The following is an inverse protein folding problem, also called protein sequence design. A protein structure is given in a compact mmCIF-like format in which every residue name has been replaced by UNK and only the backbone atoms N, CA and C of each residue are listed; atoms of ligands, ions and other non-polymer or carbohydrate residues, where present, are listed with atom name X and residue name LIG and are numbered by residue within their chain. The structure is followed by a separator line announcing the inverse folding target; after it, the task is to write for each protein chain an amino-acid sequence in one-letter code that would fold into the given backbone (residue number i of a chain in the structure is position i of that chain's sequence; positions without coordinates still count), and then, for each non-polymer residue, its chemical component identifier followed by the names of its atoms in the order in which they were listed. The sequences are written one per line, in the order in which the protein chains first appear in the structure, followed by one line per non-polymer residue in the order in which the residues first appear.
data_IF_639059685099
#
_entry.id   IF_639059685099
#
_cell.length_a   1.000
_cell.length_b   1.000
_cell.length_c   1.000
_cell.angle_alpha   90.00
_cell.angle_beta   90.00
_cell.angle_gamma   90.00
#
_symmetry.space_group_name_H-M   'P 1'
#
loop_
_entity.id
_entity.type
_entity.pdbx_description
1 polymer ?
#
# COMPACT_ATOMS: atom_id res chain seq x y z
N UNK A 1 -6.53 -5.93 -24.18
CA UNK A 1 -5.76 -4.92 -23.86
C UNK A 1 -5.48 -4.07 -25.14
N UNK A 2 -5.36 -2.67 -25.42
CA UNK A 2 -4.46 -2.32 -26.28
C UNK A 2 -3.39 -1.79 -25.45
N UNK A 3 -2.07 -2.25 -26.39
CA UNK A 3 -0.60 -1.91 -25.51
C UNK A 3 -0.34 -0.56 -26.45
N UNK A 4 -0.93 -0.32 -27.53
CA UNK A 4 -0.38 0.65 -28.16
C UNK A 4 -0.41 2.19 -27.64
N UNK A 5 -1.37 2.41 -26.50
CA UNK A 5 -2.27 3.48 -25.84
C UNK A 5 -1.20 3.47 -24.80
N UNK A 6 -0.66 2.45 -23.95
CA UNK A 6 0.20 2.17 -22.96
C UNK A 6 1.21 3.12 -22.91
N UNK A 7 1.85 3.96 -21.95
CA UNK A 7 2.89 3.97 -21.78
C UNK A 7 4.40 3.60 -21.99
N UNK A 8 5.65 4.42 -22.44
CA UNK A 8 6.72 3.26 -22.61
C UNK A 8 7.36 2.53 -21.44
N UNK A 9 6.73 2.71 -20.04
CA UNK A 9 6.40 1.82 -18.58
C UNK A 9 5.60 1.62 -18.12
N UNK A 10 4.79 0.71 -17.52
CA UNK A 10 3.88 0.76 -16.62
C UNK A 10 3.69 -0.25 -15.87
N UNK A 11 2.84 -0.30 -14.91
CA UNK A 11 2.44 -1.50 -14.24
C UNK A 11 1.00 -2.02 -14.78
N UNK A 12 0.88 -3.34 -14.81
CA UNK A 12 -0.26 -4.08 -14.83
C UNK A 12 -0.93 -4.47 -13.55
N UNK A 13 -1.83 -4.61 -13.23
CA UNK A 13 -2.24 -4.82 -11.70
C UNK A 13 -3.80 -5.36 -12.34
N UNK A 14 -4.13 -6.66 -10.97
CA UNK A 14 -5.79 -7.08 -10.88
C UNK A 14 -6.29 -6.10 -10.11
N UNK A 15 -7.24 -5.89 -9.86
CA UNK A 15 -8.16 -5.12 -9.03
C UNK A 15 -8.94 -5.51 -7.88
N UNK A 16 -8.38 -6.96 -7.73
CA UNK A 16 -9.33 -7.78 -6.68
C UNK A 16 -8.48 -9.17 -5.80
N UNK A 17 -7.45 -8.92 -5.76
CA UNK A 17 -6.34 -9.23 -5.40
C UNK A 17 -5.34 -8.69 -4.21
N UNK A 18 -4.42 -9.52 -3.89
CA UNK A 18 -2.48 -8.87 -3.68
C UNK A 18 -2.04 -10.05 -4.48
N UNK A 19 -1.07 -9.32 -4.94
CA UNK A 19 0.28 -10.01 -5.77
C UNK A 19 -0.12 -9.79 -7.46
N UNK A 20 -0.84 -9.94 -7.40
CA UNK A 20 -1.58 -9.62 -9.14
C UNK A 20 -1.01 -8.28 -10.49
N UNK A 21 0.33 -8.45 -9.53
CA UNK A 21 0.97 -7.54 -10.82
C UNK A 21 1.94 -7.59 -12.21
N UNK A 22 2.02 -7.17 -12.70
CA UNK A 22 3.46 -6.88 -13.84
C UNK A 22 3.99 -5.97 -14.06
N UNK A 23 5.21 -5.44 -13.80
CA UNK A 23 6.01 -4.26 -13.71
C UNK A 23 6.53 -4.45 -15.32
N UNK A 24 6.18 -3.46 -15.82
CA UNK A 24 7.08 -3.20 -17.74
C UNK A 24 7.64 -1.86 -17.53
N UNK A 25 9.13 -1.81 -17.55
CA UNK A 25 9.80 -1.10 -17.33
C UNK A 25 10.69 -0.49 -18.83
N UNK A 26 10.56 -1.53 -19.76
CA UNK A 26 10.23 -0.83 -21.12
C UNK A 26 9.32 -1.89 -22.04
N UNK A 27 8.62 -1.19 -22.81
CA UNK A 27 7.19 -1.81 -24.02
C UNK A 27 7.61 -2.73 -24.62
N UNK A 28 8.35 -2.04 -25.17
CA UNK A 28 9.33 -2.38 -26.50
C UNK A 28 9.77 -4.02 -26.34
N UNK A 29 10.98 -4.05 -25.19
CA UNK A 29 11.35 -5.14 -24.56
C UNK A 29 10.51 -6.01 -24.43
N UNK A 30 9.21 -5.52 -23.60
CA UNK A 30 8.79 -6.31 -22.81
C UNK A 30 7.76 -7.01 -24.58
N UNK A 31 7.45 -6.54 -25.41
CA UNK A 31 6.36 -7.10 -26.38
C UNK A 31 7.41 -7.87 -27.30
N UNK A 32 8.58 -7.98 -27.15
CA UNK A 32 9.35 -8.85 -27.75
C UNK A 32 10.18 -9.89 -27.17
N UNK A 33 10.51 -9.61 -25.74
CA UNK A 33 10.41 -11.13 -25.41
C UNK A 33 8.84 -11.94 -25.00
N UNK A 34 9.12 -12.93 -26.22
CA UNK A 34 7.73 -13.83 -25.82
C UNK A 34 7.59 -14.49 -24.60
N UNK A 35 9.11 -14.84 -23.80
CA UNK A 35 8.86 -15.59 -22.71
C UNK A 35 8.16 -14.56 -21.34
N UNK A 36 8.72 -13.64 -20.97
CA UNK A 36 8.25 -13.09 -20.32
C UNK A 36 7.13 -12.56 -20.08
N UNK A 37 6.69 -11.79 -21.67
CA UNK A 37 5.28 -11.84 -22.15
C UNK A 37 4.60 -13.36 -21.86
N UNK A 38 4.69 -14.39 -22.07
CA UNK A 38 3.52 -14.98 -22.16
C UNK A 38 3.70 -15.83 -20.71
N UNK A 39 4.96 -15.62 -19.64
CA UNK A 39 4.39 -15.86 -18.24
C UNK A 39 3.78 -14.63 -17.32
N UNK A 40 4.25 -13.56 -18.12
CA UNK A 40 3.28 -12.40 -17.32
C UNK A 40 1.87 -12.09 -17.53
N UNK A 41 1.79 -12.48 -18.84
CA UNK A 41 0.02 -12.75 -19.19
C UNK A 41 -0.89 -14.05 -18.68
N UNK A 42 0.14 -14.92 -18.42
CA UNK A 42 0.07 -16.54 -17.83
C UNK A 42 -0.21 -15.89 -16.08
N UNK A 43 0.19 -15.62 -15.48
CA UNK A 43 0.13 -14.93 -13.81
C UNK A 43 -0.60 -13.82 -13.95
N UNK A 44 -1.25 -12.95 -14.78
CA UNK A 44 -2.23 -11.90 -14.53
C UNK A 44 -4.02 -12.91 -14.39
N UNK A 45 -3.44 -13.59 -15.75
CA UNK A 45 -4.68 -15.16 -15.95
C UNK A 45 -5.36 -16.02 -14.98
N UNK A 46 -4.15 -16.38 -14.30
CA UNK A 46 -3.96 -17.30 -12.94
C UNK A 46 -5.16 -15.77 -11.47
N UNK A 47 -4.03 -14.88 -11.60
CA UNK A 47 -4.86 -14.18 -10.57
C UNK A 47 -6.27 -13.48 -11.23
N UNK A 48 -6.74 -13.50 -12.19
CA UNK A 48 -8.41 -13.06 -12.59
C UNK A 48 -9.34 -14.65 -12.30
N UNK A 49 -8.38 -15.56 -12.56
CA UNK A 49 -9.35 -16.92 -12.19
C UNK A 49 -9.34 -17.36 -10.78
N UNK A 50 -8.86 -16.87 -10.10
CA UNK A 50 -8.93 -16.88 -8.46
C UNK A 50 -9.39 -15.86 -7.81
N UNK A 51 -10.12 -16.32 -6.62
CA UNK A 51 -11.17 -15.37 -5.47
C UNK A 51 -9.86 -15.43 -4.28
N UNK A 52 -9.31 -13.85 -4.51
CA UNK A 52 -8.45 -13.80 -3.38
C UNK A 52 -9.32 -14.13 -1.86
N UNK A 53 -10.67 -13.50 -1.32
CA UNK A 53 -11.27 -14.08 -0.06
C UNK A 53 -10.81 -15.88 0.09
N UNK A 54 -10.81 -16.62 -0.66
CA UNK A 54 -11.06 -17.62 0.05
C UNK A 54 -9.19 -18.38 0.22
N UNK A 55 -7.92 -17.12 -0.22
CA UNK A 55 -6.93 -17.18 0.35
C UNK A 55 -7.16 -17.04 1.44
N UNK A 56 -7.24 -15.11 1.44
CA UNK A 56 -6.98 -14.32 2.28
C UNK A 56 -7.78 -14.04 3.80
N UNK A 57 -9.36 -14.64 3.42
CA UNK A 57 -10.27 -14.32 4.02
C UNK A 57 -10.61 -13.03 4.12
N UNK A 58 -10.17 -11.91 3.48
CA UNK A 58 -10.14 -10.36 3.38
C UNK A 58 -11.67 -10.30 2.20
N UNK A 59 -12.94 -9.91 3.50
CA UNK A 59 -14.29 -10.13 2.94
C UNK A 59 -14.60 -9.02 1.83
N UNK A 60 -13.53 -7.74 1.40
CA UNK A 60 -14.42 -7.00 0.52
C UNK A 60 -13.66 -7.13 -0.85
N UNK A 61 -12.61 -8.09 -0.89
CA UNK A 61 -12.23 -9.07 -1.98
C UNK A 61 -13.48 -9.52 -3.36
N UNK A 62 -14.27 -10.21 -1.69
CA UNK A 62 -15.15 -11.51 -2.65
C UNK A 62 -15.99 -11.34 -3.64
N UNK A 63 -16.86 -10.41 -3.94
CA UNK A 63 -17.31 -10.20 -4.53
C UNK A 63 -17.07 -8.80 -5.53
N UNK A 64 -15.81 -8.73 -5.59
CA UNK A 64 -14.91 -7.45 -6.77
C UNK A 64 -15.31 -8.70 -8.15
N UNK A 65 -15.49 -7.74 -9.24
CA UNK A 65 -15.71 -8.09 -10.80
C UNK A 65 -13.90 -8.42 -10.95
N UNK A 66 -13.42 -9.32 -11.29
CA UNK A 66 -11.79 -9.61 -11.67
C UNK A 66 -11.51 -8.49 -13.02
N UNK A 67 -11.10 -7.59 -13.26
CA UNK A 67 -10.25 -6.96 -14.22
C UNK A 67 -8.71 -6.28 -14.02
N UNK A 68 -8.29 -6.44 -15.26
CA UNK A 68 -6.83 -5.60 -15.20
C UNK A 68 -7.02 -4.62 -15.33
N UNK A 69 -6.11 -3.48 -15.24
CA UNK A 69 -5.85 -2.09 -15.52
C UNK A 69 -4.63 -1.77 -15.48
N UNK A 70 -3.99 -0.61 -15.97
CA UNK A 70 -2.52 -0.42 -16.52
C UNK A 70 -2.61 0.77 -15.63
N UNK A 71 -1.33 1.18 -14.69
CA UNK A 71 -0.90 2.62 -14.23
C UNK A 71 0.34 2.73 -14.67
N UNK A 72 0.68 4.41 -14.12
CA UNK A 72 2.11 4.81 -14.80
C UNK A 72 3.10 3.90 -14.26
N UNK A 73 4.40 3.56 -14.23
CA UNK A 73 5.64 2.89 -13.39
C UNK A 73 6.08 3.90 -12.82
N UNK A 74 5.93 4.02 -11.24
CA UNK A 74 6.44 5.77 -10.74
C UNK A 74 8.20 5.37 -10.33
N UNK A 75 8.95 5.76 -11.48
CA UNK A 75 10.34 5.85 -11.22
C UNK A 75 10.74 7.65 -10.45
N UNK A 76 11.53 7.47 -9.75
CA UNK A 76 12.42 8.97 -9.69
C UNK A 76 13.11 9.31 -11.18
N UNK A 77 14.05 10.89 -11.31
CA UNK A 77 15.07 10.97 -12.11
C UNK A 77 16.06 10.25 -11.98
N UNK A 78 16.38 9.24 -10.83
CA UNK A 78 17.96 8.74 -10.99
C UNK A 78 17.53 7.19 -10.80
N UNK A 79 16.18 7.15 -11.12
CA UNK A 79 15.76 5.34 -11.97
C UNK A 79 15.58 4.53 -10.52
N UNK A 80 15.38 5.38 -9.17
CA UNK A 80 15.16 4.67 -7.85
C UNK A 80 13.58 4.91 -7.73
N UNK A 81 13.02 3.65 -7.59
CA UNK A 81 11.54 3.80 -7.00
C UNK A 81 11.22 4.64 -5.77
N UNK A 82 9.89 4.73 -5.45
CA UNK A 82 9.09 5.55 -4.92
C UNK A 82 9.56 5.15 -3.36
N UNK A 83 9.65 6.06 -2.89
CA UNK A 83 9.93 5.16 -0.87
C UNK A 83 8.49 5.02 -0.68
N UNK A 84 7.98 4.18 -0.17
CA UNK A 84 6.25 4.43 0.42
C UNK A 84 6.17 4.20 1.57
N UNK A 85 5.07 5.35 2.46
CA UNK A 85 4.38 5.35 3.27
C UNK A 85 3.11 5.39 3.05
N UNK A 86 2.75 4.70 4.23
CA UNK A 86 1.50 3.43 4.48
C UNK A 86 1.06 4.14 5.70
N UNK A 87 -0.17 5.26 5.87
CA UNK A 87 -0.85 6.11 6.62
C UNK A 87 -1.88 5.33 7.29
N UNK A 88 -1.15 4.22 8.55
CA UNK A 88 -2.68 3.71 9.31
C UNK A 88 -3.16 4.81 9.92
N UNK A 89 -4.88 5.19 9.50
CA UNK A 89 -5.64 6.10 10.24
C UNK A 89 -6.56 5.05 10.98
N UNK A 90 -5.90 5.53 12.25
CA UNK A 90 -7.32 5.32 12.69
C UNK A 90 -8.46 6.04 13.60
N UNK A 91 -7.90 7.27 14.20
CA UNK A 91 -8.83 8.35 14.42
C UNK A 91 -8.38 10.00 13.93
N UNK A 92 -9.77 10.41 13.19
CA UNK A 92 -9.82 11.35 12.82
C UNK A 92 -9.50 12.67 13.68
N UNK A 93 -9.72 12.50 15.02
CA UNK A 93 -9.96 13.68 16.10
C UNK A 93 -8.55 13.61 16.75
N UNK A 94 -7.71 12.95 17.21
CA UNK A 94 -6.53 12.38 18.10
C UNK A 94 -5.62 12.01 17.09
N UNK A 95 -5.30 12.78 16.04
CA UNK A 95 -3.81 12.65 15.41
C UNK A 95 -2.75 11.52 15.84
N UNK A 96 -2.66 12.16 16.87
CA UNK A 96 -1.29 10.65 17.34
C UNK A 96 -1.52 9.47 17.74
N UNK A 97 -3.00 9.01 17.51
CA UNK A 97 -2.97 8.13 17.45
C UNK A 97 -3.19 7.38 15.78
N UNK A 98 -2.45 7.73 14.92
CA UNK A 98 -2.39 7.43 13.63
C UNK A 98 -0.85 7.20 13.69
N UNK A 99 -0.26 6.26 12.89
CA UNK A 99 1.10 6.07 12.52
C UNK A 99 0.96 5.86 11.00
N UNK A 100 2.63 5.74 10.41
CA UNK A 100 2.80 5.56 9.38
C UNK A 100 3.79 4.97 9.27
N UNK A 101 4.04 3.31 8.52
CA UNK A 101 4.31 2.75 8.24
C UNK A 101 5.36 3.49 6.71
N UNK A 102 7.02 3.55 6.98
CA UNK A 102 7.96 3.55 6.18
C UNK A 102 8.38 2.75 5.29
N UNK A 103 8.59 2.56 4.77
CA UNK A 103 9.47 1.29 3.42
C UNK A 103 10.36 2.25 2.82
N UNK A 104 12.11 1.74 2.80
CA UNK A 104 12.48 2.47 2.40
C UNK A 104 13.53 1.02 1.95
N UNK A 105 14.34 1.36 0.63
CA UNK A 105 15.15 0.65 -0.38
C UNK A 105 14.80 -0.83 -0.43
N UNK A 106 13.81 -1.10 -1.06
CA UNK A 106 12.72 -2.25 -1.48
C UNK A 106 13.80 -3.01 -2.23
N UNK A 107 15.02 -2.86 -2.58
CA UNK A 107 15.70 -4.11 -3.22
C UNK A 107 17.02 -4.80 -2.58
N UNK A 108 17.80 -3.24 -1.44
CA UNK A 108 19.18 -4.29 -1.20
C UNK A 108 19.28 -4.03 0.17
N UNK A 109 18.38 -3.07 1.23
CA UNK A 109 17.99 -3.14 2.40
C UNK A 109 16.60 -2.81 2.99
N UNK A 110 16.00 -3.86 2.54
CA UNK A 110 14.65 -3.45 2.96
C UNK A 110 14.38 -3.09 4.57
N UNK A 111 13.75 -1.79 5.01
CA UNK A 111 13.84 -1.77 6.45
C UNK A 111 12.38 -0.19 6.20
N UNK A 112 11.52 -1.22 7.37
CA UNK A 112 10.00 -0.75 7.57
C UNK A 112 9.89 -0.28 9.29
N UNK A 113 9.78 1.02 8.77
CA UNK A 113 10.11 1.53 10.08
C UNK A 113 8.35 2.06 10.39
N UNK A 114 7.56 2.21 11.75
CA UNK A 114 6.40 2.65 11.87
C UNK A 114 7.01 3.62 12.67
N UNK A 115 6.21 4.94 12.21
CA UNK A 115 6.43 6.17 12.44
C UNK A 115 5.12 6.71 13.40
N UNK A 116 5.32 7.44 14.39
CA UNK A 116 4.21 8.33 14.87
C UNK A 116 4.03 9.59 13.82
N UNK A 117 3.06 10.49 14.00
CA UNK A 117 2.69 11.64 13.29
C UNK A 117 3.75 12.91 13.38
N UNK A 118 4.28 12.77 14.93
CA UNK A 118 5.64 13.35 14.60
C UNK A 118 7.03 13.09 14.20
N UNK A 119 7.24 12.28 13.33
CA UNK A 119 7.92 11.15 12.92
C UNK A 119 9.19 10.68 13.80
N UNK A 120 8.72 10.53 15.23
CA UNK A 120 8.86 9.64 15.87
C UNK A 120 8.94 7.85 16.04
N UNK A 121 9.65 7.49 16.20
CA UNK A 121 9.63 5.49 16.03
C UNK A 121 8.56 5.63 16.98
N UNK A 122 7.51 4.87 16.51
CA UNK A 122 6.41 4.21 16.94
C UNK A 122 7.50 3.19 18.33
N UNK A 123 6.53 3.27 19.17
CA UNK A 123 6.86 2.04 20.35
C UNK A 123 6.40 0.17 19.90
N UNK A 124 6.47 -0.03 18.68
CA UNK A 124 6.28 -1.41 18.09
C UNK A 124 6.57 -1.45 16.71
N UNK A 125 6.57 -2.78 16.11
CA UNK A 125 6.61 -2.88 14.81
C UNK A 125 5.73 -3.65 14.52
N UNK A 126 5.91 -4.05 12.85
CA UNK A 126 5.79 -5.48 12.75
C UNK A 126 6.34 -6.89 12.91
N UNK A 127 6.72 -7.44 11.87
CA UNK A 127 7.55 -8.62 11.60
C UNK A 127 9.16 -8.23 11.55
N UNK A 128 9.13 -7.24 10.74
CA UNK A 128 10.63 -6.80 10.69
C UNK A 128 11.46 -6.05 11.85
N UNK A 129 12.44 -6.51 12.47
CA UNK A 129 13.38 -5.97 13.00
C UNK A 129 13.74 -4.16 12.32
N UNK A 130 13.94 -3.26 13.54
CA UNK A 130 14.25 -2.12 12.80
C UNK A 130 15.12 -1.68 13.38
N UNK A 131 16.67 -1.78 12.30
CA UNK A 131 18.18 -0.78 12.40
C UNK A 131 17.87 0.57 12.94
N UNK A 132 18.25 1.15 14.52
CA UNK A 132 18.23 2.14 14.82
C UNK A 132 19.04 2.95 14.39
N UNK A 133 19.89 2.62 13.68
CA UNK A 133 21.34 3.42 13.18
C UNK A 133 20.94 4.28 11.93
N UNK A 134 19.79 4.34 11.27
CA UNK A 134 19.48 5.01 9.79
C UNK A 134 17.87 5.34 9.86
N UNK A 135 17.57 5.94 10.47
CA UNK A 135 16.18 6.18 10.79
C UNK A 135 15.82 7.04 9.34
N UNK A 136 14.61 7.09 8.64
CA UNK A 136 14.10 7.34 7.28
C UNK A 136 13.95 9.26 7.58
N UNK A 137 14.40 9.58 6.60
CA UNK A 137 14.52 11.07 6.31
C UNK A 137 13.06 11.33 6.04
N UNK A 138 12.56 12.64 7.10
CA UNK A 138 10.54 13.43 7.00
C UNK A 138 10.55 13.43 5.61
N UNK A 139 9.68 13.50 4.51
CA UNK A 139 9.89 14.44 2.94
C UNK A 139 9.29 15.32 3.32
N UNK A 140 9.83 16.16 2.72
CA UNK A 140 8.83 17.81 2.86
C UNK A 140 7.62 17.63 2.43
N UNK A 141 6.92 16.65 1.91
CA UNK A 141 5.16 16.58 1.88
C UNK A 141 4.63 15.71 2.85
N UNK A 142 5.01 15.78 4.01
CA UNK A 142 4.80 14.71 5.26
C UNK A 142 2.97 15.53 5.28
N UNK A 143 3.38 16.77 5.82
CA UNK A 143 2.40 17.95 6.21
C UNK A 143 0.73 17.67 5.50
N UNK A 144 0.85 17.49 3.57
CA UNK A 144 0.17 17.24 2.44
C UNK A 144 -0.28 15.59 2.31
N UNK A 145 0.99 14.86 2.75
CA UNK A 145 0.61 13.46 2.70
C UNK A 145 -0.26 13.31 3.78
N UNK A 146 0.05 13.28 4.95
CA UNK A 146 -0.67 13.31 6.23
C UNK A 146 -2.33 13.89 6.07
N UNK A 147 -2.50 15.06 5.64
CA UNK A 147 -3.67 15.42 5.18
C UNK A 147 -4.82 15.19 4.29
N UNK A 148 -3.80 14.30 2.73
CA UNK A 148 -4.42 13.30 1.82
C UNK A 148 -5.00 12.60 2.43
N UNK A 149 -4.23 11.89 3.59
CA UNK A 149 -4.33 10.46 3.95
C UNK A 149 -5.69 10.48 4.69
N UNK A 150 -6.41 11.67 5.76
CA UNK A 150 -7.07 11.96 6.31
C UNK A 150 -8.35 12.04 5.72
N UNK A 151 -7.85 13.03 4.58
CA UNK A 151 -9.68 12.87 3.70
C UNK A 151 -10.13 11.74 3.45
N UNK A 152 -8.82 11.38 2.59
CA UNK A 152 -8.76 9.61 2.44
C UNK A 152 -10.14 8.76 2.70
N UNK A 153 -9.65 8.56 4.18
CA UNK A 153 -9.82 7.63 5.58
C UNK A 153 -11.40 8.42 6.22
N UNK A 154 -11.62 9.30 5.62
CA UNK A 154 -13.19 9.86 6.28
C UNK A 154 -14.63 9.00 6.50
N UNK A 155 -14.48 8.17 5.48
CA UNK A 155 -15.37 7.35 5.35
C UNK A 155 -15.18 6.07 6.17
N UNK A 156 -13.90 5.60 6.99
CA UNK A 156 -13.60 4.77 7.28
C UNK A 156 -13.35 4.74 8.78
N UNK A 157 -13.56 3.61 9.43
CA UNK A 157 -13.31 3.43 11.03
C UNK A 157 -11.89 2.75 11.35
N UNK A 158 -11.06 2.35 9.96
CA UNK A 158 -9.83 2.27 10.28
C UNK A 158 -9.52 1.75 8.62
N UNK A 159 -8.44 2.79 8.03
CA UNK A 159 -8.18 2.23 6.60
C UNK A 159 -6.86 3.10 6.49
N UNK A 160 -5.60 1.54 5.84
CA UNK A 160 -4.44 2.11 6.12
C UNK A 160 -4.48 2.76 4.20
N UNK A 161 -3.76 4.13 4.18
CA UNK A 161 -3.79 5.04 2.55
C UNK A 161 -2.27 4.93 2.13
N UNK A 162 -1.81 4.29 1.45
CA UNK A 162 -0.63 4.20 0.91
C UNK A 162 -0.49 5.04 -0.56
N UNK A 163 0.58 5.89 -0.26
CA UNK A 163 1.00 6.87 -0.72
C UNK A 163 2.59 6.63 -1.51
N UNK A 164 2.90 7.16 -2.33
CA UNK A 164 4.14 7.31 -3.22
C UNK A 164 4.27 9.13 -2.94
N UNK A 165 5.58 9.63 -2.73
CA UNK A 165 5.97 10.92 -2.92
C UNK A 165 7.33 10.66 -4.01
N UNK A 166 7.48 11.42 -5.12
CA UNK A 166 8.55 11.68 -6.46
C UNK A 166 8.37 12.99 -7.14
N UNK A 167 9.98 13.62 -6.72
CA UNK A 167 10.52 15.11 -7.23
C UNK A 167 8.72 15.99 -5.97
N UNK A 168 8.46 15.73 -5.24
CA UNK A 168 7.73 16.71 -4.63
C UNK A 168 6.02 16.51 -4.94
N UNK A 169 5.90 15.43 -6.07
CA UNK A 169 4.54 14.94 -6.36
C UNK A 169 3.84 14.11 -5.28
N UNK A 170 2.80 13.87 -5.00
CA UNK A 170 2.04 12.69 -4.02
C UNK A 170 1.10 12.03 -5.54
N UNK A 171 1.46 10.62 -5.02
CA UNK A 171 0.23 9.73 -5.62
C UNK A 171 -0.75 8.92 -4.68
N UNK A 172 -1.95 8.35 -5.32
CA UNK A 172 -2.43 7.41 -4.17
C UNK A 172 -2.09 6.14 -4.77
N UNK A 173 -1.31 5.10 -3.91
CA UNK A 173 -1.30 4.03 -4.38
C UNK A 173 -2.82 2.78 -4.21
N UNK A 174 -2.74 2.65 -3.10
CA UNK A 174 -3.91 1.74 -2.83
C UNK A 174 -4.56 2.42 -1.33
N UNK A 175 -6.18 2.06 -1.09
CA UNK A 175 -6.60 1.89 0.11
C UNK A 175 -6.64 0.35 0.74
N UNK A 176 -6.19 0.55 1.73
CA UNK A 176 -5.93 -1.01 2.39
C UNK A 176 -6.91 -1.40 3.54
N UNK A 177 -7.70 -1.77 3.99
CA UNK A 177 -8.89 -2.09 5.07
C UNK A 177 -7.99 -3.40 5.89
N UNK A 178 -7.58 -4.36 5.57
CA UNK A 178 -6.98 -5.20 6.38
C UNK A 178 -5.38 -5.52 6.30
N UNK A 179 -4.83 -4.78 6.83
CA UNK A 179 -3.37 -4.84 6.43
C UNK A 179 -3.01 -6.15 7.50
N UNK A 180 -2.27 -6.70 6.06
CA UNK A 180 -1.29 -7.94 6.74
C UNK A 180 -2.39 -9.29 6.24
N UNK A 181 -3.28 -8.93 6.17
CA UNK A 181 -5.01 -10.01 6.22
C UNK A 181 -4.82 -10.32 7.90
N UNK A 182 -4.78 -8.77 8.40
CA UNK A 182 -5.13 -9.35 9.92
C UNK A 182 -4.30 -10.37 10.43
N UNK A 183 -3.42 -10.87 9.81
CA UNK A 183 -2.30 -11.84 10.54
C UNK A 183 -0.94 -11.60 10.58
N UNK A 184 -0.27 -10.07 10.57
CA UNK A 184 0.97 -9.63 11.15
C UNK A 184 1.09 -9.30 12.26
N UNK A 185 1.95 -10.06 13.12
CA UNK A 185 2.55 -10.28 14.26
C UNK A 185 3.02 -8.87 14.86
N UNK A 186 2.33 -8.41 15.90
CA UNK A 186 2.94 -6.87 16.88
C UNK A 186 4.16 -6.93 17.47
N UNK A 187 4.99 -6.55 17.79
CA UNK A 187 6.34 -6.43 18.99
C UNK A 187 6.60 -5.13 19.22
N UNK A 188 5.94 -5.05 20.76
CA UNK A 188 5.43 -6.60 21.59
C UNK A 188 4.06 -6.77 21.27
N UNK A 189 3.96 -7.92 21.51
CA UNK A 189 2.40 -8.19 21.22
C UNK A 189 1.34 -7.49 22.10
N UNK A 190 2.04 -6.85 23.44
CA UNK A 190 0.10 -5.98 23.65
C UNK A 190 0.10 -4.39 22.54
N UNK A 191 0.54 -4.28 21.73
CA UNK A 191 0.22 -3.32 20.76
C UNK A 191 -0.84 -3.79 19.77
N UNK A 192 -1.26 -4.99 20.04
CA UNK A 192 -2.43 -5.69 18.95
C UNK A 192 -3.35 -5.14 19.61
N UNK A 193 -3.46 -5.30 20.93
CA UNK A 193 -4.83 -5.08 21.94
C UNK A 193 -4.87 -3.07 21.79
N UNK A 194 -3.94 -2.60 21.67
CA UNK A 194 -3.83 -1.12 22.06
C UNK A 194 -4.08 -0.97 20.77
N UNK A 195 -3.91 -1.16 19.64
CA UNK A 195 -4.37 -0.72 18.54
C UNK A 195 -5.74 -0.88 17.98
N UNK A 196 -6.34 -1.82 18.54
CA UNK A 196 -7.81 -2.37 18.39
C UNK A 196 -8.67 -1.99 18.78
N UNK A 197 -8.03 -1.28 20.33
CA UNK A 197 -8.70 0.22 20.74
C UNK A 197 -9.07 1.40 20.29
N UNK A 198 -7.66 1.56 19.69
CA UNK A 198 -8.21 2.77 18.78
C UNK A 198 -9.30 2.93 17.43
N UNK A 199 -9.41 1.69 16.99
CA UNK A 199 -10.39 1.36 15.88
C UNK A 199 -11.64 1.41 16.72
N UNK A 200 -12.18 2.74 16.55
CA UNK A 200 -13.43 3.10 16.70
C UNK A 200 -14.91 2.72 15.44
N UNK A 201 -15.38 0.91 15.94
CA UNK A 201 -16.49 1.10 14.91
C UNK A 201 -17.38 1.83 15.15
N UNK A 202 -17.86 2.57 14.16
CA UNK A 202 -19.09 3.00 13.78
C UNK A 202 -20.42 2.17 13.68
N UNK A 203 -21.33 2.36 14.61
CA UNK A 203 -22.65 1.31 14.58
C UNK A 203 -23.04 1.58 13.02
N UNK A 204 -23.60 0.52 12.78
CA UNK A 204 -24.56 1.03 11.32
C UNK A 204 -25.62 2.14 11.71
N UNK A 205 -25.97 2.30 12.57
CA UNK A 205 -27.36 3.15 13.04
C UNK A 205 -26.15 4.81 13.14
N UNK A 206 -25.28 5.04 12.78
CA UNK A 206 -24.59 6.08 12.77
C UNK A 206 -24.32 6.61 11.43
N UNK A 207 -23.81 5.63 10.25
CA UNK A 207 -23.90 5.76 8.88
C UNK A 207 -25.01 6.23 7.94
N UNK A 208 -25.84 6.01 8.57
CA UNK A 208 -27.50 6.16 7.89
C UNK A 208 -28.31 7.30 7.52
N UNK A 209 -27.37 8.19 8.05
CA UNK A 209 -28.28 9.63 8.30
C UNK A 209 -27.16 10.55 7.12
#
# INVERSE_FOLDING_TARGET
MDFDILPESFVLKTNHDCGGYVIVEDKIKFLRDIDLFSSSMQKLHNHLHSNYYYLSREWHYKDIKPKIFAEELLIDKNGKLADTYKFHIFDHKNLNNNYIQVTTDRFNNYQRFIMDSNWNIAPFNFTYEVSKDKLPNRPSEFEKMFEISLKLSKMFDYVRVDLYCIDNRIYIGELTFTHGAAGEKLNPNCWDKKLGKLWNIRKLSDVAK
#
